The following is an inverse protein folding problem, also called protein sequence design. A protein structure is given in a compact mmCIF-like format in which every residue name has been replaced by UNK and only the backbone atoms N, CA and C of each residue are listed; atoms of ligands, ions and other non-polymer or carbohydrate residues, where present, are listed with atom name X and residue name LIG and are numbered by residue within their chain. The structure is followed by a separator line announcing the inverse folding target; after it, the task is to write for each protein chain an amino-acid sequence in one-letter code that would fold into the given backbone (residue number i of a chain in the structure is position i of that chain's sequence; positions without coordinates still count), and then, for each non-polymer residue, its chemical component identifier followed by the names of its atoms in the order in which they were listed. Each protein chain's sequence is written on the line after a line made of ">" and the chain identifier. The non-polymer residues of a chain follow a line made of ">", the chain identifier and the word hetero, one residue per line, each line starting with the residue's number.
data_IF_910031028080
#
_entry.id   IF_910031028080
#
_cell.length_a   1.000
_cell.length_b   1.000
_cell.length_c   1.000
_cell.angle_alpha   90.00
_cell.angle_beta   90.00
_cell.angle_gamma   90.00
#
_symmetry.space_group_name_H-M   'P 1'
#
loop_
_entity.id
_entity.type
_entity.pdbx_description
1 polymer ?
#
# COMPACT_ATOMS: atom_id res chain seq x y z
N UNK A 1 4.57 -0.21 -8.30
CA UNK A 1 5.49 0.11 -7.64
C UNK A 1 7.06 0.51 -7.97
N UNK A 2 7.77 1.51 -7.77
CA UNK A 2 8.87 2.61 -8.10
C UNK A 2 9.92 2.89 -7.36
N UNK A 3 10.84 1.99 -7.51
CA UNK A 3 11.87 2.42 -6.49
C UNK A 3 12.63 3.56 -6.83
N UNK A 4 12.67 4.34 -5.78
CA UNK A 4 12.97 5.91 -5.36
C UNK A 4 14.84 5.57 -5.27
N UNK A 5 15.45 5.51 -5.97
CA UNK A 5 16.90 5.48 -6.44
C UNK A 5 17.76 7.12 -6.66
N UNK A 6 18.76 7.73 -6.18
CA UNK A 6 19.82 8.80 -7.16
C UNK A 6 20.10 8.31 -8.12
N UNK A 7 19.91 8.88 -9.52
CA UNK A 7 20.90 8.73 -10.58
C UNK A 7 22.09 9.49 -10.50
N UNK A 8 23.30 8.64 -10.16
CA UNK A 8 24.88 9.36 -10.03
C UNK A 8 24.91 10.40 -11.31
N UNK A 9 24.45 9.82 -12.44
CA UNK A 9 24.78 11.05 -13.36
C UNK A 9 24.12 12.41 -13.91
N UNK A 10 22.46 11.95 -13.18
CA UNK A 10 21.49 13.00 -13.50
C UNK A 10 21.34 13.96 -12.24
N UNK A 11 22.10 14.02 -11.37
CA UNK A 11 21.79 14.51 -10.22
C UNK A 11 20.20 14.66 -9.31
N UNK A 12 19.54 13.55 -9.89
CA UNK A 12 18.20 13.72 -9.52
C UNK A 12 17.91 12.46 -8.77
N UNK A 13 16.85 12.06 -8.10
CA UNK A 13 15.65 10.77 -7.95
C UNK A 13 15.16 10.30 -8.48
N UNK A 14 15.07 9.22 -9.34
CA UNK A 14 14.29 8.87 -10.15
C UNK A 14 13.63 7.67 -9.30
N UNK A 15 12.46 7.22 -10.21
CA UNK A 15 11.26 6.08 -9.81
C UNK A 15 11.27 5.23 -10.68
N UNK A 16 12.28 4.51 -10.81
CA UNK A 16 12.24 3.12 -11.07
C UNK A 16 11.47 2.04 -11.34
N UNK A 17 10.62 1.63 -12.26
CA UNK A 17 9.21 1.05 -12.34
C UNK A 17 10.08 -0.80 -12.30
N UNK A 18 9.21 -1.68 -11.04
CA UNK A 18 10.09 -3.22 -11.02
C UNK A 18 8.84 -3.91 -10.68
N UNK A 19 7.79 -3.24 -10.28
CA UNK A 19 6.43 -4.03 -9.99
C UNK A 19 5.30 -3.38 -10.32
N UNK A 20 4.78 -3.82 -11.03
CA UNK A 20 3.55 -3.56 -11.75
C UNK A 20 2.30 -4.80 -11.56
N UNK A 21 1.38 -3.99 -11.51
CA UNK A 21 -0.10 -5.25 -11.45
C UNK A 21 -1.18 -4.94 -12.24
N UNK A 22 -1.98 -5.95 -12.76
CA UNK A 22 -2.82 -5.28 -14.00
C UNK A 22 -4.13 -5.37 -12.57
N UNK A 23 -4.93 -4.37 -12.66
CA UNK A 23 -6.38 -4.10 -12.04
C UNK A 23 -7.60 -3.91 -12.96
N UNK A 24 -7.89 -5.40 -13.07
CA UNK A 24 -9.19 -5.18 -14.15
C UNK A 24 -9.81 -4.11 -13.15
N UNK A 25 -11.07 -4.19 -14.38
CA UNK A 25 -12.49 -3.52 -13.77
C UNK A 25 -13.56 -4.40 -13.16
N UNK A 26 -14.12 -4.09 -12.28
CA UNK A 26 -15.53 -4.55 -11.86
C UNK A 26 -15.78 -6.16 -12.84
N UNK A 27 -16.62 -4.74 -13.57
CA UNK A 27 -17.50 -5.60 -14.78
C UNK A 27 -16.78 -6.80 -15.26
N UNK A 28 -15.23 -6.41 -15.83
CA UNK A 28 -14.61 -7.28 -16.45
C UNK A 28 -14.14 -8.80 -15.35
N UNK A 29 -14.08 -8.51 -13.78
CA UNK A 29 -13.83 -9.56 -13.05
C UNK A 29 -14.99 -10.32 -12.74
N UNK A 30 -16.38 -9.64 -12.91
CA UNK A 30 -18.01 -10.20 -12.85
C UNK A 30 -18.27 -11.05 -14.20
N UNK A 31 -18.05 -10.59 -15.10
CA UNK A 31 -17.97 -11.24 -16.63
C UNK A 31 -17.04 -12.62 -16.65
N UNK A 32 -15.97 -12.35 -16.17
CA UNK A 32 -15.10 -13.98 -16.14
C UNK A 32 -15.49 -14.74 -14.55
N UNK A 33 -16.15 -14.23 -13.69
CA UNK A 33 -16.36 -14.88 -12.52
C UNK A 33 -15.13 -14.90 -11.75
N UNK A 34 -14.68 -13.99 -11.61
CA UNK A 34 -12.89 -13.56 -10.43
C UNK A 34 -13.49 -12.49 -9.23
N UNK A 35 -13.02 -12.89 -8.35
CA UNK A 35 -12.87 -12.09 -7.48
C UNK A 35 -12.67 -10.55 -7.73
N UNK A 36 -13.16 -9.84 -7.37
CA UNK A 36 -12.47 -7.86 -7.92
C UNK A 36 -11.88 -7.92 -6.48
N UNK A 37 -10.76 -6.93 -6.84
CA UNK A 37 -9.70 -6.37 -5.85
C UNK A 37 -9.86 -4.88 -5.81
N UNK A 38 -10.21 -3.74 -4.97
CA UNK A 38 -9.98 -2.39 -5.04
C UNK A 38 -8.41 -2.61 -5.61
N UNK A 39 -8.33 -1.04 -5.55
CA UNK A 39 -6.74 -0.58 -5.95
C UNK A 39 -5.71 -0.81 -4.47
N UNK A 40 -6.52 -0.63 -3.31
CA UNK A 40 -5.81 -1.25 -1.84
C UNK A 40 -5.74 -2.74 -1.49
N UNK A 41 -6.10 -2.88 -1.92
CA UNK A 41 -6.36 -4.64 -1.92
C UNK A 41 -5.14 -4.93 -3.19
N UNK A 42 -4.83 -4.36 -4.26
CA UNK A 42 -3.80 -4.76 -5.05
C UNK A 42 -2.41 -4.08 -4.61
N UNK A 43 -2.50 -2.72 -3.26
CA UNK A 43 -1.72 -2.56 -3.42
C UNK A 43 -0.74 -3.22 -2.23
N UNK A 44 -2.48 -3.63 -1.09
CA UNK A 44 -1.71 -4.94 0.12
C UNK A 44 -1.36 -5.78 -0.25
N UNK A 45 -1.30 -6.50 -1.78
CA UNK A 45 -0.55 -7.41 -2.49
C UNK A 45 0.51 -7.66 -2.56
N UNK A 46 1.19 -6.23 -3.56
CA UNK A 46 2.48 -5.59 -3.98
C UNK A 46 3.21 -5.43 -2.68
N UNK A 47 2.64 -5.31 -1.42
CA UNK A 47 3.10 -4.49 -0.36
C UNK A 47 3.67 -6.18 0.44
N UNK A 48 2.78 -7.04 0.31
CA UNK A 48 2.80 -8.52 0.93
C UNK A 48 4.34 -9.17 -0.21
N UNK A 49 4.14 -9.17 -1.40
CA UNK A 49 5.09 -9.31 -2.16
C UNK A 49 6.39 -9.19 -2.29
N UNK A 50 6.50 -7.49 -2.27
CA UNK A 50 7.73 -7.23 -1.90
C UNK A 50 8.52 -7.04 -0.39
N UNK A 51 7.88 -6.99 0.54
CA UNK A 51 8.11 -7.67 1.84
C UNK A 51 8.54 -9.35 2.19
N UNK A 52 8.25 -9.76 1.15
CA UNK A 52 8.46 -11.47 0.85
C UNK A 52 10.03 -11.65 0.59
N UNK A 53 9.78 -10.59 -0.53
CA UNK A 53 11.44 -10.80 -1.12
C UNK A 53 12.54 -9.81 -0.76
N UNK A 54 11.95 -9.05 0.69
CA UNK A 54 13.19 -8.52 1.51
C UNK A 54 12.60 -8.41 2.75
N UNK A 55 12.51 -9.73 3.56
CA UNK A 55 12.12 -9.93 4.83
C UNK A 55 12.75 -9.05 5.80
N UNK A 56 14.11 -8.86 5.59
CA UNK A 56 15.23 -8.14 6.49
C UNK A 56 15.45 -6.73 6.71
N UNK A 57 14.70 -5.74 5.18
CA UNK A 57 15.06 -4.33 4.59
C UNK A 57 13.63 -3.57 5.56
N UNK A 58 14.14 -2.63 5.82
CA UNK A 58 13.00 -1.62 6.07
C UNK A 58 12.56 -0.84 4.39
N UNK A 59 11.50 -1.40 4.49
CA UNK A 59 10.56 -0.75 3.96
C UNK A 59 9.88 0.62 4.19
N UNK A 60 10.42 1.59 3.24
CA UNK A 60 9.20 2.68 3.11
C UNK A 60 8.40 2.80 1.80
N UNK A 61 6.76 3.10 1.98
CA UNK A 61 6.19 2.70 0.86
C UNK A 61 5.56 4.46 0.58
N UNK A 62 5.73 5.26 -0.23
CA UNK A 62 5.18 6.35 -0.72
C UNK A 62 4.09 6.41 -1.58
N UNK A 63 2.52 6.88 -1.10
CA UNK A 63 1.45 7.12 -2.10
C UNK A 63 1.18 8.31 -1.60
N UNK A 64 -0.13 8.82 -2.25
CA UNK A 64 -0.76 9.38 -2.18
C UNK A 64 -1.83 9.00 -1.83
N UNK A 65 -2.82 10.22 -1.41
CA UNK A 65 -4.38 10.10 -0.43
C UNK A 65 -5.42 8.54 -0.47
N UNK A 66 -5.08 8.26 -2.02
CA UNK A 66 -6.27 6.90 -2.51
C UNK A 66 -6.01 6.01 -1.48
N UNK A 67 -4.51 6.18 -0.88
CA UNK A 67 -3.97 5.03 -0.21
C UNK A 67 -4.17 4.66 1.49
N UNK A 68 -4.50 5.99 1.76
CA UNK A 68 -4.77 6.46 3.05
C UNK A 68 -5.64 5.68 3.75
N UNK A 69 -5.90 4.35 3.42
CA UNK A 69 -7.28 3.45 4.21
C UNK A 69 -6.60 2.67 5.38
N UNK A 70 -7.35 3.11 6.27
CA UNK A 70 -6.95 2.02 7.74
C UNK A 70 -6.98 0.25 7.47
N UNK A 71 -7.32 -0.13 6.38
CA UNK A 71 -7.21 -1.40 6.45
C UNK A 71 -5.58 -1.56 5.60
N UNK A 72 -5.52 -1.12 4.96
CA UNK A 72 -3.82 -1.13 4.15
C UNK A 72 -2.72 -0.63 5.35
N UNK A 73 -2.95 0.40 5.93
CA UNK A 73 -2.05 0.63 6.86
C UNK A 73 -2.19 -0.12 7.86
N UNK A 74 -3.02 -0.39 8.95
CA UNK A 74 -3.06 -1.73 9.45
C UNK A 74 -2.51 -2.95 9.25
N UNK A 75 -2.49 -3.36 8.04
CA UNK A 75 -1.70 -4.49 7.17
C UNK A 75 -0.09 -4.27 7.38
N UNK A 76 0.08 -3.00 7.03
CA UNK A 76 1.65 -2.86 6.73
C UNK A 76 2.02 -2.94 8.62
N UNK A 77 1.79 -2.66 9.13
CA UNK A 77 1.87 -2.60 10.23
C UNK A 77 2.14 -3.78 11.33
N UNK A 78 0.90 -4.75 10.88
CA UNK A 78 0.97 -5.97 11.68
C UNK A 78 2.15 -7.20 10.81
N UNK A 79 2.91 -6.43 9.77
CA UNK A 79 3.46 -7.37 9.12
C UNK A 79 4.94 -7.65 9.80
N UNK A 80 5.30 -8.92 9.93
CA UNK A 80 6.97 -9.19 10.54
C UNK A 80 8.15 -7.87 9.74
N UNK A 81 8.68 -7.34 10.73
CA UNK A 81 9.24 -6.00 10.58
C UNK A 81 8.43 -5.08 9.55
N UNK A 82 7.72 -4.15 10.11
CA UNK A 82 6.68 -3.52 9.69
C UNK A 82 7.15 -3.01 8.46
N UNK A 83 6.01 -2.25 7.76
CA UNK A 83 6.25 -1.28 6.18
C UNK A 83 5.87 -0.06 6.87
N UNK A 84 6.32 0.91 6.30
CA UNK A 84 6.21 2.45 6.60
C UNK A 84 5.40 2.50 5.37
N UNK A 85 4.20 3.52 5.73
CA UNK A 85 3.76 3.68 5.16
C UNK A 85 3.72 5.06 5.32
N UNK A 86 3.74 5.91 3.96
CA UNK A 86 3.82 7.85 3.78
C UNK A 86 2.82 8.29 2.85
N UNK A 87 1.66 8.41 3.03
CA UNK A 87 0.41 9.01 2.06
C UNK A 87 0.06 10.35 3.00
N UNK A 88 -0.92 10.63 2.35
CA UNK A 88 -1.64 12.55 2.62
C UNK A 88 -2.94 11.79 3.22
N UNK A 89 -3.14 12.46 4.47
CA UNK A 89 -4.27 12.18 4.90
C UNK A 89 -5.67 13.48 4.37
N UNK A 90 -7.25 13.01 4.06
CA UNK A 90 -7.21 14.35 3.62
C UNK A 90 -7.79 15.25 5.06
N UNK A 91 -8.20 16.17 4.74
CA UNK A 91 -8.11 17.25 5.96
C UNK A 91 -9.61 16.81 6.62
N UNK A 92 -10.49 16.17 5.75
CA UNK A 92 -11.91 15.81 6.60
C UNK A 92 -11.68 14.49 7.47
N UNK A 93 -10.66 14.08 7.27
CA UNK A 93 -9.98 12.51 7.77
C UNK A 93 -10.40 13.09 9.00
N UNK A 94 -12.06 12.19 10.52
CA UNK A 94 -11.68 12.37 11.37
C UNK A 94 -11.04 11.18 11.91
N UNK A 95 -10.16 11.00 12.70
CA UNK A 95 -9.15 10.02 13.76
C UNK A 95 -9.96 10.15 14.80
N UNK A 96 -10.26 9.17 15.30
CA UNK A 96 -11.13 9.67 16.71
C UNK A 96 -9.93 7.92 17.42
N UNK A 97 -10.23 7.98 18.94
CA UNK A 97 -9.33 7.20 19.86
C UNK A 97 -10.53 5.62 19.73
N UNK A 98 -10.14 4.42 19.50
CA UNK A 98 -10.26 3.34 19.81
C UNK A 98 -11.57 3.69 20.88
N UNK A 99 -12.70 2.74 20.50
CA UNK A 99 -14.13 3.17 21.18
C UNK A 99 -13.88 1.95 22.78
N UNK A 100 -13.74 3.00 23.17
CA UNK A 100 -14.28 2.32 24.75
C UNK A 100 -13.99 0.80 25.20
N UNK A 101 -14.00 -0.50 25.71
CA UNK A 101 -14.13 -1.94 26.04
C UNK A 101 -15.89 -2.08 26.08
N UNK A 102 -16.41 -2.57 25.57
CA UNK A 102 -17.99 -3.20 25.85
C UNK A 102 -17.95 -3.77 26.93
N UNK A 103 -18.74 -3.23 27.81
CA UNK A 103 -19.37 -4.14 28.84
C UNK A 103 -20.00 -5.43 28.16
N UNK A 104 -19.76 -6.48 29.43
CA UNK A 104 -20.57 -7.67 28.67
C UNK A 104 -22.34 -7.13 29.07
#
# INVERSE_FOLDING_TARGET
>A
MMLLTPIPWAGCVWALPFLTALMPSRKHCEENGRRYKTTTDWARQMISQLHRWMPKRKIVVVADGAYSVLKLLGHCISLPNPVTMVTRLRLDAALYDPPTPRNP
#
